data_IF_365533762683
#
_entry.id   IF_365533762683
#
_cell.length_a   1.000
_cell.length_b   1.000
_cell.length_c   1.000
_cell.angle_alpha   90.00
_cell.angle_beta   90.00
_cell.angle_gamma   90.00
#
_symmetry.space_group_name_H-M   'P 1'
#
loop_
_entity.id
_entity.type
_entity.pdbx_description
1 polymer ?
#
# COMPACT_ATOMS: atom_id res chain seq x y z
N UNK A 1 -29.88 -42.08 23.26
CA UNK A 1 -28.73 -41.66 23.36
C UNK A 1 -28.08 -41.69 21.71
N UNK A 2 -28.06 -42.64 20.93
CA UNK A 2 -27.62 -43.07 19.63
C UNK A 2 -27.69 -42.02 18.36
N UNK A 3 -29.21 -41.31 18.65
CA UNK A 3 -29.76 -40.52 17.96
C UNK A 3 -29.23 -38.34 17.74
N UNK A 4 -28.53 -38.73 19.09
CA UNK A 4 -27.70 -37.26 19.60
C UNK A 4 -26.96 -37.06 19.04
N UNK A 5 -25.97 -37.81 18.80
CA UNK A 5 -24.46 -38.01 17.97
C UNK A 5 -24.33 -38.07 16.64
N UNK A 6 -25.54 -38.94 16.03
CA UNK A 6 -25.63 -38.22 14.31
C UNK A 6 -26.21 -36.44 14.19
N UNK A 7 -26.78 -36.17 15.13
CA UNK A 7 -27.17 -34.35 15.09
C UNK A 7 -25.87 -33.96 14.97
N UNK A 8 -25.08 -34.28 16.05
CA UNK A 8 -24.04 -33.53 16.32
C UNK A 8 -22.89 -33.59 15.21
N UNK A 9 -22.25 -34.45 14.75
CA UNK A 9 -21.89 -35.26 13.59
C UNK A 9 -22.04 -33.99 12.44
N UNK A 10 -23.52 -34.03 11.98
CA UNK A 10 -24.15 -33.44 10.95
C UNK A 10 -23.90 -31.90 11.26
N UNK A 11 -23.93 -31.30 12.42
CA UNK A 11 -23.41 -30.37 12.97
C UNK A 11 -22.12 -29.77 13.03
N UNK A 12 -21.04 -30.87 13.32
CA UNK A 12 -19.60 -30.46 13.25
C UNK A 12 -19.41 -30.31 11.42
N UNK A 13 -19.84 -31.19 10.50
CA UNK A 13 -19.47 -31.00 9.44
C UNK A 13 -20.18 -29.79 8.59
N UNK A 14 -21.30 -28.95 8.78
CA UNK A 14 -21.53 -28.06 8.62
C UNK A 14 -21.18 -26.57 9.39
N UNK A 15 -20.32 -26.98 9.93
CA UNK A 15 -19.48 -25.35 10.49
C UNK A 15 -17.98 -25.60 9.62
N UNK A 16 -17.50 -26.75 9.28
CA UNK A 16 -16.78 -26.32 8.33
C UNK A 16 -16.53 -25.56 6.79
N UNK A 17 -17.93 -25.50 6.63
CA UNK A 17 -18.34 -24.95 5.62
C UNK A 17 -18.69 -23.42 6.18
N UNK A 18 -18.93 -22.99 7.13
CA UNK A 18 -18.42 -21.77 7.46
C UNK A 18 -17.74 -20.73 7.08
N UNK A 19 -16.50 -21.14 7.45
CA UNK A 19 -15.12 -20.33 6.33
C UNK A 19 -15.07 -20.68 4.82
N UNK A 20 -15.20 -19.53 4.09
CA UNK A 20 -14.53 -19.73 3.04
C UNK A 20 -13.45 -19.92 2.46
N UNK A 21 -13.28 -21.72 2.31
CA UNK A 21 -11.59 -21.81 2.20
C UNK A 21 -11.15 -21.25 0.74
N UNK A 22 -9.48 -21.02 0.41
CA UNK A 22 -9.01 -21.03 -0.66
C UNK A 22 -9.07 -22.02 -1.42
N UNK A 23 -8.57 -21.69 -2.63
CA UNK A 23 -8.22 -22.63 -3.91
C UNK A 23 -6.80 -23.51 -3.07
N UNK A 24 -6.02 -22.45 -2.67
CA UNK A 24 -4.51 -22.69 -2.01
C UNK A 24 -4.63 -23.54 -1.01
N UNK A 25 -5.49 -23.06 -0.16
CA UNK A 25 -5.48 -24.10 1.16
C UNK A 25 -6.17 -25.73 0.57
N UNK A 26 -6.67 -25.91 0.04
CA UNK A 26 -7.78 -26.85 -0.31
C UNK A 26 -6.78 -28.08 -1.13
N UNK A 27 -5.26 -27.48 -1.92
CA UNK A 27 -4.63 -28.37 -2.65
C UNK A 27 -3.83 -29.38 -1.76
N UNK A 28 -3.97 -30.38 -2.89
CA UNK A 28 -3.12 -31.59 -2.00
C UNK A 28 -1.81 -31.48 -2.69
N UNK A 29 -1.00 -30.66 -1.87
CA UNK A 29 0.43 -30.71 -1.99
C UNK A 29 0.98 -29.20 -2.15
N UNK A 30 1.87 -29.29 -3.06
CA UNK A 30 2.37 -27.95 -3.52
C UNK A 30 1.89 -27.06 -4.15
N UNK A 31 0.90 -26.84 -4.81
CA UNK A 31 0.62 -26.27 -6.04
C UNK A 31 2.00 -25.48 -7.28
N UNK A 32 2.18 -26.22 -8.40
CA UNK A 32 2.98 -25.32 -9.51
C UNK A 32 2.12 -23.90 -9.81
N UNK A 33 2.93 -23.14 -9.69
CA UNK A 33 1.95 -22.06 -10.22
C UNK A 33 3.31 -20.83 -11.42
N UNK A 34 2.58 -21.31 -12.43
CA UNK A 34 3.31 -20.42 -13.41
C UNK A 34 2.80 -19.09 -14.03
N UNK A 35 3.28 -18.37 -13.85
CA UNK A 35 3.45 -16.73 -14.21
C UNK A 35 3.78 -16.68 -15.77
N UNK A 36 2.80 -15.82 -16.58
CA UNK A 36 2.71 -15.82 -17.97
C UNK A 36 3.97 -14.97 -17.86
N UNK A 37 4.02 -13.56 -17.82
CA UNK A 37 4.78 -12.71 -18.33
C UNK A 37 4.58 -11.74 -19.56
N UNK A 38 3.73 -12.70 -20.20
CA UNK A 38 3.84 -12.33 -22.08
C UNK A 38 2.61 -11.11 -22.34
N UNK A 39 3.63 -9.83 -22.68
CA UNK A 39 1.94 -9.08 -23.11
C UNK A 39 1.92 -9.34 -24.33
N UNK A 40 2.93 -9.87 -24.91
CA UNK A 40 2.25 -10.29 -26.60
C UNK A 40 1.41 -11.23 -26.81
N UNK A 41 0.54 -10.87 -27.19
CA UNK A 41 -0.83 -11.77 -28.15
C UNK A 41 -0.40 -12.66 -28.59
N UNK A 42 0.25 -12.78 -29.29
CA UNK A 42 0.86 -13.93 -30.87
C UNK A 42 1.71 -15.00 -29.60
N UNK A 43 1.96 -14.43 -28.50
CA UNK A 43 2.92 -16.56 -27.37
C UNK A 43 1.65 -16.75 -26.82
N UNK A 44 0.11 -16.88 -27.30
CA UNK A 44 -0.40 -17.66 -26.34
C UNK A 44 -1.56 -18.05 -27.20
N UNK A 45 -0.91 -19.40 -28.09
CA UNK A 45 -2.02 -20.11 -28.84
C UNK A 45 -1.88 -21.53 -28.61
N UNK A 46 -2.82 -22.28 -28.91
CA UNK A 46 -3.43 -23.36 -28.31
C UNK A 46 -2.13 -24.60 -27.81
N UNK A 47 -1.46 -24.79 -28.61
CA UNK A 47 -0.31 -25.33 -28.98
C UNK A 47 0.73 -24.85 -27.36
N UNK A 48 0.56 -24.22 -27.14
CA UNK A 48 1.30 -23.31 -25.69
C UNK A 48 0.70 -24.07 -24.10
N UNK A 49 -0.96 -23.93 -24.46
CA UNK A 49 -1.24 -23.97 -22.59
C UNK A 49 -1.51 -25.90 -23.02
N UNK A 50 -1.03 -26.51 -24.05
CA UNK A 50 -0.86 -28.24 -23.78
C UNK A 50 0.61 -28.28 -23.35
N UNK A 51 2.03 -27.28 -23.47
CA UNK A 51 2.80 -26.95 -23.12
C UNK A 51 2.77 -26.70 -21.53
N UNK A 52 1.76 -26.25 -21.03
CA UNK A 52 1.85 -25.36 -19.82
C UNK A 52 1.57 -26.55 -18.66
N UNK A 53 0.82 -27.12 -19.37
CA UNK A 53 -0.31 -28.13 -18.47
C UNK A 53 0.60 -29.24 -18.51
N UNK A 54 1.86 -29.99 -19.62
CA UNK A 54 2.47 -30.75 -19.33
C UNK A 54 3.88 -30.34 -19.05
N UNK A 55 4.16 -29.29 -18.21
CA UNK A 55 4.95 -28.71 -17.14
C UNK A 55 4.25 -29.18 -16.14
N UNK A 56 3.11 -29.81 -15.61
CA UNK A 56 2.55 -29.77 -14.78
C UNK A 56 2.04 -28.65 -13.30
N UNK A 57 1.60 -27.16 -14.40
CA UNK A 57 1.31 -26.22 -14.10
C UNK A 57 -0.05 -26.47 -13.67
N UNK A 58 -0.70 -25.73 -12.18
CA UNK A 58 -1.82 -25.94 -11.29
C UNK A 58 -2.75 -24.70 -11.65
N UNK A 59 -1.76 -23.91 -11.55
CA UNK A 59 -2.33 -22.40 -11.30
C UNK A 59 -1.33 -21.85 -12.87
N UNK A 60 -1.98 -21.37 -13.45
CA UNK A 60 -1.64 -20.47 -14.14
C UNK A 60 -1.94 -19.14 -13.55
N UNK A 61 -0.86 -17.54 -13.48
CA UNK A 61 -1.24 -16.35 -13.44
C UNK A 61 -1.32 -15.57 -15.08
N UNK A 62 -2.30 -15.92 -15.90
CA UNK A 62 -2.08 -14.86 -17.14
C UNK A 62 -2.39 -13.10 -16.92
N UNK A 63 -1.32 -12.68 -17.77
CA UNK A 63 -1.65 -11.17 -18.04
C UNK A 63 -2.91 -10.88 -19.14
N UNK A 64 -3.52 -9.76 -18.35
CA UNK A 64 -4.73 -9.17 -19.22
C UNK A 64 -5.59 -10.17 -20.10
N UNK A 65 -6.10 -11.14 -19.24
CA UNK A 65 -7.36 -12.12 -19.93
C UNK A 65 -8.32 -11.22 -20.24
N UNK A 66 -8.83 -11.67 -21.45
CA UNK A 66 -10.43 -11.26 -22.07
C UNK A 66 -11.03 -12.68 -22.51
N UNK A 67 -12.57 -12.16 -22.69
CA UNK A 67 -13.52 -13.57 -22.59
C UNK A 67 -12.52 -14.71 -23.60
N UNK A 68 -12.04 -14.36 -24.96
CA UNK A 68 -11.85 -15.28 -25.84
C UNK A 68 -10.07 -16.10 -25.75
N UNK A 69 -9.54 -15.47 -24.58
CA UNK A 69 -8.16 -16.31 -24.10
C UNK A 69 -8.90 -16.57 -22.68
N UNK A 70 -10.44 -16.49 -21.90
CA UNK A 70 -10.82 -17.15 -20.80
C UNK A 70 -11.13 -18.71 -21.39
N UNK A 71 -11.94 -18.91 -22.05
CA UNK A 71 -12.28 -19.99 -22.82
C UNK A 71 -11.21 -21.04 -23.11
N UNK A 72 -10.18 -20.28 -23.76
CA UNK A 72 -8.97 -21.05 -23.67
C UNK A 72 -8.28 -21.85 -22.86
N UNK A 73 -7.96 -20.88 -21.61
CA UNK A 73 -7.07 -21.72 -20.41
C UNK A 73 -8.52 -22.61 -20.01
N UNK A 74 -9.68 -22.17 -19.99
CA UNK A 74 -11.14 -23.04 -19.41
C UNK A 74 -10.79 -24.48 -20.42
N UNK A 75 -10.88 -24.78 -20.97
CA UNK A 75 -11.06 -25.46 -21.83
C UNK A 75 -9.16 -26.57 -22.38
N UNK A 76 -8.49 -25.94 -21.59
CA UNK A 76 -7.19 -26.75 -21.07
C UNK A 76 -7.30 -27.20 -19.74
N UNK A 77 -8.48 -26.60 -19.01
CA UNK A 77 -8.47 -27.20 -17.50
C UNK A 77 -7.44 -26.68 -16.45
N UNK A 78 -6.63 -25.28 -17.09
CA UNK A 78 -6.04 -24.36 -16.17
C UNK A 78 -6.32 -23.93 -15.18
N UNK A 79 -6.22 -23.67 -13.92
CA UNK A 79 -6.88 -22.33 -13.13
C UNK A 79 -6.23 -21.36 -13.36
N UNK A 80 -6.82 -20.33 -12.74
CA UNK A 80 -6.76 -18.79 -13.25
C UNK A 80 -6.36 -17.93 -11.86
N UNK A 81 -5.36 -17.33 -11.77
CA UNK A 81 -5.44 -16.34 -10.99
C UNK A 81 -4.71 -14.86 -12.07
N UNK A 82 -5.96 -13.90 -12.59
CA UNK A 82 -5.54 -13.24 -13.27
C UNK A 82 -4.77 -11.72 -12.93
N UNK A 83 -4.09 -11.54 -13.84
CA UNK A 83 -3.84 -10.01 -13.31
C UNK A 83 -3.65 -9.45 -14.44
N UNK A 84 -4.45 -8.19 -14.31
CA UNK A 84 -5.06 -7.32 -15.10
C UNK A 84 -4.05 -6.11 -15.14
N UNK A 85 -3.46 -5.83 -16.24
CA UNK A 85 -2.69 -4.75 -16.28
C UNK A 85 -2.75 -3.35 -16.52
N UNK A 86 -3.79 -3.54 -17.68
CA UNK A 86 -4.05 -2.46 -18.61
C UNK A 86 -5.32 -2.79 -18.76
N UNK A 87 -6.34 -1.51 -19.11
CA UNK A 87 -7.51 -1.36 -19.64
C UNK A 87 -7.76 -0.98 -21.07
N UNK A 88 -6.82 -1.16 -21.53
CA UNK A 88 -6.91 -1.06 -23.35
C UNK A 88 -7.51 -2.28 -23.55
N UNK A 89 -8.34 -2.27 -25.21
CA UNK A 89 -9.26 -3.29 -25.63
C UNK A 89 -10.23 -4.18 -24.61
N UNK A 90 -10.78 -3.30 -24.39
CA UNK A 90 -12.32 -3.68 -23.12
C UNK A 90 -11.49 -4.43 -21.94
N UNK A 91 -10.37 -4.19 -21.23
CA UNK A 91 -9.89 -4.73 -19.98
C UNK A 91 -10.22 -4.05 -19.11
N UNK A 92 -10.42 -4.63 -17.57
CA UNK A 92 -10.92 -3.89 -16.47
C UNK A 92 -9.52 -4.45 -15.60
N UNK A 93 -8.77 -3.16 -14.93
CA UNK A 93 -7.53 -3.68 -14.11
C UNK A 93 -8.05 -3.38 -12.39
N UNK A 94 -9.00 -3.42 -12.09
CA UNK A 94 -9.46 -2.38 -11.12
C UNK A 94 -8.77 -2.75 -9.29
N UNK A 95 -8.63 -4.18 -9.51
CA UNK A 95 -7.65 -4.56 -8.52
C UNK A 95 -6.22 -4.33 -8.14
N UNK A 96 -5.80 -4.87 -9.97
CA UNK A 96 -4.12 -4.65 -9.74
C UNK A 96 -3.58 -2.74 -9.58
N UNK A 97 -4.56 -1.85 -10.30
CA UNK A 97 -4.52 -0.13 -10.33
C UNK A 97 -4.66 0.31 -8.66
N UNK A 98 -5.73 -0.43 -8.22
CA UNK A 98 -5.89 0.05 -6.70
C UNK A 98 -4.70 -0.61 -5.38
N UNK A 99 -4.08 -1.99 -6.27
CA UNK A 99 -3.39 -2.42 -5.35
C UNK A 99 -2.23 -1.79 -5.31
N UNK A 100 -1.67 -0.90 -6.28
CA UNK A 100 -0.29 -0.08 -6.45
C UNK A 100 -0.60 1.16 -5.87
N UNK A 101 -2.22 1.61 -5.61
CA UNK A 101 -2.38 2.62 -5.13
C UNK A 101 -1.55 3.14 -3.41
N UNK A 102 -1.24 4.49 -3.41
CA UNK A 102 -0.56 4.70 -2.28
C UNK A 102 -1.38 5.48 -0.86
N UNK A 103 -1.74 4.91 0.03
CA UNK A 103 -2.19 5.12 1.32
C UNK A 103 -1.81 4.50 2.64
N UNK A 104 -1.06 5.70 3.55
CA UNK A 104 -0.15 4.97 4.86
C UNK A 104 -0.52 6.45 5.83
N UNK A 105 -0.70 5.38 7.24
CA UNK A 105 -1.14 6.41 8.53
C UNK A 105 -0.51 6.11 9.32
N UNK A 106 0.17 6.91 10.07
CA UNK A 106 1.53 7.37 10.76
C UNK A 106 1.12 8.15 11.64
N UNK A 107 0.59 6.99 13.11
CA UNK A 107 0.86 7.49 14.63
C UNK A 107 1.41 8.61 14.71
N UNK A 108 1.27 9.81 15.38
CA UNK A 108 2.10 10.48 15.79
C UNK A 108 3.08 10.14 17.40
N UNK A 109 2.77 9.15 17.65
CA UNK A 109 3.31 8.36 19.42
C UNK A 109 3.61 7.00 18.62
N UNK A 110 3.61 6.61 17.50
CA UNK A 110 5.05 5.62 16.72
C UNK A 110 3.18 4.37 17.03
N UNK A 111 3.40 3.25 16.44
CA UNK A 111 2.73 2.21 16.45
C UNK A 111 3.35 1.22 17.48
N UNK A 112 2.39 0.06 17.87
CA UNK A 112 2.36 -0.77 18.26
C UNK A 112 3.13 -1.78 17.39
N UNK A 113 4.50 -2.45 17.67
CA UNK A 113 5.39 -3.57 17.01
C UNK A 113 4.76 -4.20 16.31
N UNK A 114 3.55 -4.74 16.93
CA UNK A 114 2.43 -5.68 16.16
C UNK A 114 1.55 -5.04 14.82
N UNK A 115 1.67 -4.04 15.09
CA UNK A 115 1.43 -3.60 13.40
C UNK A 115 2.60 -3.43 12.43
N UNK A 116 3.68 -3.07 12.94
CA UNK A 116 4.97 -3.32 11.96
C UNK A 116 6.08 -2.07 12.75
N UNK A 117 7.12 -2.87 12.46
CA UNK A 117 8.35 -1.96 13.32
C UNK A 117 8.64 -0.32 12.71
N UNK A 118 8.62 -0.19 11.22
CA UNK A 118 8.80 1.47 10.85
C UNK A 118 7.55 1.91 11.60
N UNK A 119 7.85 3.21 12.17
CA UNK A 119 7.05 3.94 12.89
C UNK A 119 7.50 5.91 12.76
N UNK A 120 6.73 6.45 13.15
CA UNK A 120 6.96 7.67 13.58
C UNK A 120 7.83 7.87 15.21
N UNK A 121 9.23 8.80 14.89
CA UNK A 121 9.14 8.57 16.12
C UNK A 121 9.05 9.69 16.94
N UNK A 122 8.54 9.86 18.33
CA UNK A 122 8.43 11.54 19.05
C UNK A 122 10.16 11.71 19.25
N UNK A 123 10.21 13.17 19.70
CA UNK A 123 10.87 13.93 20.37
C UNK A 123 10.65 14.18 21.41
N UNK A 124 10.90 13.21 22.61
CA UNK A 124 10.71 13.21 23.88
C UNK A 124 11.10 14.22 24.78
N UNK A 125 11.88 15.06 24.52
CA UNK A 125 12.57 16.55 24.50
C UNK A 125 11.65 17.56 24.61
N UNK A 126 10.92 17.66 23.51
CA UNK A 126 10.01 18.38 23.05
C UNK A 126 8.62 17.89 23.63
N UNK A 127 7.98 16.78 23.54
CA UNK A 127 6.52 16.33 23.53
C UNK A 127 6.61 15.16 24.85
N UNK A 128 5.33 15.41 24.94
CA UNK A 128 4.78 13.88 25.70
C UNK A 128 3.60 13.20 25.19
N UNK A 129 3.31 11.75 25.53
CA UNK A 129 2.20 11.50 24.83
C UNK A 129 1.14 11.88 25.65
N UNK A 130 0.50 12.08 24.88
CA UNK A 130 -1.04 12.69 25.33
C UNK A 130 -1.92 11.53 25.92
N UNK A 131 -3.31 11.34 26.60
CA UNK A 131 -3.71 9.82 27.10
C UNK A 131 -4.49 9.65 26.18
N UNK A 132 -4.86 9.63 24.59
CA UNK A 132 -5.38 9.68 23.71
C UNK A 132 -4.89 9.77 22.49
N UNK A 133 -3.51 9.13 22.36
CA UNK A 133 -3.15 8.80 21.20
C UNK A 133 -2.49 9.66 20.39
N UNK A 134 -1.69 10.43 20.76
CA UNK A 134 -1.15 11.67 20.24
C UNK A 134 0.02 12.26 21.21
N UNK A 135 0.85 13.08 20.76
CA UNK A 135 2.02 13.57 21.43
C UNK A 135 1.58 15.18 21.10
N UNK A 136 1.50 15.63 22.45
CA UNK A 136 1.88 17.35 22.93
C UNK A 136 3.30 17.74 23.18
N UNK A 137 3.23 19.17 23.29
CA UNK A 137 4.38 19.97 23.23
C UNK A 137 4.17 20.32 24.81
N UNK A 138 5.36 19.69 25.33
CA UNK A 138 5.86 20.30 26.73
C UNK A 138 5.77 21.76 27.03
N UNK A 139 5.51 22.32 27.74
CA UNK A 139 5.40 23.95 28.06
C UNK A 139 7.22 24.50 27.89
N UNK A 140 6.87 25.45 27.24
CA UNK A 140 8.10 26.47 26.96
C UNK A 140 8.81 25.73 26.15
N UNK A 141 8.74 24.82 25.28
CA UNK A 141 9.59 24.36 24.10
C UNK A 141 9.47 25.07 23.09
N UNK A 142 10.54 24.51 21.82
CA UNK A 142 10.44 24.83 20.76
C UNK A 142 11.15 23.99 20.19
N UNK A 143 11.34 23.52 18.78
CA UNK A 143 11.64 22.55 17.85
C UNK A 143 11.17 21.65 16.80
N UNK A 144 11.84 20.77 16.85
CA UNK A 144 11.11 19.23 15.93
C UNK A 144 10.34 18.59 17.03
N UNK A 145 9.08 18.07 16.70
CA UNK A 145 8.59 16.84 18.02
C UNK A 145 8.03 15.37 17.81
N UNK A 146 8.69 15.50 16.13
CA UNK A 146 8.72 14.36 15.62
C UNK A 146 9.24 14.19 14.55
N UNK A 147 10.11 12.71 14.10
CA UNK A 147 10.90 12.19 13.09
C UNK A 147 10.23 11.06 12.74
N UNK A 148 10.75 11.04 11.24
CA UNK A 148 10.08 9.41 10.52
C UNK A 148 9.22 9.97 9.40
N UNK A 149 8.83 8.39 8.93
CA UNK A 149 9.12 7.45 9.29
C UNK A 149 10.31 6.56 8.73
N UNK A 150 10.83 7.42 7.83
CA UNK A 150 12.25 7.00 6.86
C UNK A 150 12.34 6.13 6.09
N UNK A 151 11.54 6.15 4.84
CA UNK A 151 10.79 5.02 4.18
C UNK A 151 10.80 5.73 2.59
N UNK A 152 11.20 4.48 1.67
CA UNK A 152 10.93 4.11 -0.01
C UNK A 152 9.39 4.60 -0.23
N UNK A 153 9.37 5.60 -1.07
CA UNK A 153 7.94 6.01 -1.67
C UNK A 153 8.27 6.12 -3.37
N UNK A 154 7.16 5.39 -4.22
CA UNK A 154 7.35 5.36 -5.73
C UNK A 154 7.05 6.76 -6.20
N UNK A 155 7.72 6.91 -7.16
CA UNK A 155 7.17 8.02 -8.22
C UNK A 155 6.63 8.02 -9.42
N UNK A 156 6.25 7.01 -9.62
CA UNK A 156 5.28 6.60 -11.04
C UNK A 156 4.64 5.49 -10.46
N UNK A 157 3.02 5.30 -10.83
CA UNK A 157 2.78 4.04 -11.64
C UNK A 157 3.50 2.97 -12.29
N UNK A 158 3.44 2.23 -12.14
CA UNK A 158 3.64 0.67 -13.27
C UNK A 158 2.33 -0.09 -13.52
N UNK A 159 1.13 0.42 -12.74
CA UNK A 159 0.20 0.03 -13.50
C UNK A 159 -0.85 0.95 -14.19
N UNK A 160 -0.93 0.81 -15.49
CA UNK A 160 -1.87 2.18 -16.18
C UNK A 160 -3.00 1.97 -16.25
N UNK A 161 -3.81 2.80 -15.78
CA UNK A 161 -4.75 3.34 -16.29
C UNK A 161 -5.10 3.41 -17.86
N UNK A 162 -5.85 3.10 -18.70
CA UNK A 162 -6.49 3.69 -20.11
C UNK A 162 -6.56 4.83 -20.82
N UNK A 163 -6.43 5.85 -19.63
CA UNK A 163 -6.87 7.38 -20.20
C UNK A 163 -5.35 7.99 -20.46
N UNK A 164 -4.53 7.55 -20.50
CA UNK A 164 -2.98 8.15 -20.66
C UNK A 164 -2.55 6.91 -22.34
N UNK A 165 -1.96 7.71 -23.21
CA UNK A 165 -1.15 6.87 -24.04
C UNK A 165 0.31 6.37 -23.29
N UNK A 166 0.46 5.03 -23.87
CA UNK A 166 1.40 4.20 -23.26
C UNK A 166 2.94 4.94 -23.86
N UNK A 167 2.58 6.45 -24.36
CA UNK A 167 4.10 7.09 -25.08
C UNK A 167 3.81 8.55 -24.27
N UNK A 168 3.35 8.80 -23.45
CA UNK A 168 3.61 9.91 -22.20
C UNK A 168 4.35 9.21 -20.92
N UNK A 169 5.52 9.73 -20.98
CA UNK A 169 6.26 9.77 -19.38
C UNK A 169 4.91 9.87 -18.50
N UNK A 170 5.45 8.29 -17.74
CA UNK A 170 4.82 7.45 -16.41
C UNK A 170 3.72 9.23 -15.91
N UNK A 171 2.45 8.43 -15.65
CA UNK A 171 1.63 9.30 -14.33
C UNK A 171 2.50 9.39 -13.37
N UNK A 172 2.82 10.72 -13.19
CA UNK A 172 4.01 10.93 -12.26
C UNK A 172 2.85 10.86 -10.71
N UNK A 173 3.71 10.25 -9.78
CA UNK A 173 2.76 10.42 -8.33
C UNK A 173 2.44 11.59 -7.60
N UNK A 174 1.30 11.97 -7.32
CA UNK A 174 1.19 13.32 -6.73
C UNK A 174 1.27 12.74 -4.88
N UNK A 175 1.95 13.02 -4.51
CA UNK A 175 1.16 12.89 -2.83
C UNK A 175 0.82 13.88 -2.07
N UNK A 176 -0.35 13.32 -1.26
CA UNK A 176 -0.70 14.39 -0.02
C UNK A 176 -0.51 14.28 1.23
N UNK A 177 0.28 14.93 1.89
CA UNK A 177 0.25 14.06 3.13
C UNK A 177 -0.46 15.31 4.30
N UNK A 178 -0.86 14.93 4.71
CA UNK A 178 -1.94 15.61 5.97
C UNK A 178 -1.90 15.13 7.35
N UNK A 179 -1.69 16.51 7.48
CA UNK A 179 -1.21 16.35 9.36
C UNK A 179 -2.20 17.00 10.16
N UNK A 180 -3.22 15.95 11.14
CA UNK A 180 -3.53 16.47 12.03
C UNK A 180 -3.50 16.91 13.31
N UNK A 181 -3.45 18.21 13.46
CA UNK A 181 -3.42 19.08 14.87
C UNK A 181 -4.59 19.58 15.52
N UNK A 182 -4.20 19.70 16.79
CA UNK A 182 -4.80 20.62 17.79
C UNK A 182 -3.93 21.70 18.35
N UNK A 183 -4.33 22.86 18.85
CA UNK A 183 -4.00 23.66 19.71
C UNK A 183 -4.81 23.58 20.62
N UNK A 184 -4.11 24.19 21.71
CA UNK A 184 -4.73 24.07 23.35
C UNK A 184 -4.23 25.06 24.18
N UNK A 185 -5.20 26.12 25.29
CA UNK A 185 -4.27 27.09 25.84
C UNK A 185 -3.61 26.32 27.08
N UNK A 186 -2.47 27.12 27.13
CA UNK A 186 -1.74 26.89 28.46
C UNK A 186 -2.05 28.31 29.48
N UNK A 187 -2.26 27.55 30.94
CA UNK A 187 -2.50 28.12 31.90
C UNK A 187 -3.60 28.99 32.04
N UNK A 188 -4.66 28.74 31.32
CA UNK A 188 -5.97 29.57 31.48
C UNK A 188 -5.78 30.71 29.98
N UNK A 189 -4.93 31.20 29.60
CA UNK A 189 -4.39 32.29 29.19
C UNK A 189 -5.30 32.21 27.70
N UNK A 190 -6.61 32.84 27.31
CA UNK A 190 -7.36 32.36 25.92
C UNK A 190 -6.95 33.77 25.49
N UNK A 191 -5.82 33.39 24.35
CA UNK A 191 -5.18 34.52 23.07
C UNK A 191 -6.60 34.14 22.28
N UNK A 192 -7.14 35.19 21.65
CA UNK A 192 -8.14 34.68 20.43
C UNK A 192 -7.06 34.39 19.05
N UNK A 193 -7.89 33.41 18.71
CA UNK A 193 -7.34 32.55 18.03
C UNK A 193 -7.65 33.27 16.11
N UNK A 194 -8.63 33.61 15.91
CA UNK A 194 -9.03 34.16 14.68
C UNK A 194 -8.34 35.22 13.83
N UNK A 195 -7.66 35.86 14.80
CA UNK A 195 -7.24 37.14 14.68
C UNK A 195 -5.14 37.50 14.56
N UNK A 196 -5.06 36.05 15.31
CA UNK A 196 -3.88 36.31 15.37
C UNK A 196 -2.85 35.54 14.55
N UNK A 197 -1.83 36.56 14.28
CA UNK A 197 -1.06 35.26 12.77
C UNK A 197 0.19 34.84 13.78
N UNK A 198 0.38 34.86 14.70
CA UNK A 198 1.56 34.08 15.00
C UNK A 198 1.83 32.82 14.30
N UNK A 199 3.23 32.39 14.08
CA UNK A 199 3.43 30.95 13.40
C UNK A 199 3.28 30.41 14.79
N UNK A 200 2.23 28.95 14.63
CA UNK A 200 2.31 28.18 15.53
C UNK A 200 3.61 27.09 15.34
N UNK A 201 3.75 26.54 14.09
CA UNK A 201 4.21 25.46 13.23
C UNK A 201 4.57 25.61 12.11
N UNK A 202 5.56 24.53 11.50
CA UNK A 202 6.02 24.41 10.40
C UNK A 202 6.04 22.70 10.19
N UNK A 203 4.79 22.61 8.89
CA UNK A 203 4.89 21.03 8.39
C UNK A 203 6.25 21.14 7.55
N UNK A 204 6.71 20.05 6.74
CA UNK A 204 8.01 19.47 6.18
C UNK A 204 7.42 18.05 5.75
N UNK A 205 7.87 18.12 4.44
CA UNK A 205 8.19 16.64 3.98
C UNK A 205 9.56 16.34 2.90
N UNK A 206 10.70 15.77 3.73
CA UNK A 206 12.16 15.39 3.28
C UNK A 206 12.24 13.83 2.49
N UNK A 207 13.20 13.92 1.49
CA UNK A 207 13.57 12.85 0.85
C UNK A 207 15.36 13.06 1.36
N UNK A 208 15.75 12.42 2.13
CA UNK A 208 17.26 12.68 2.71
C UNK A 208 17.22 14.11 3.41
N UNK A 209 18.43 14.80 2.51
CA UNK A 209 18.38 16.33 2.91
C UNK A 209 17.68 17.40 2.06
N UNK A 210 16.70 16.67 0.99
CA UNK A 210 15.99 17.44 0.18
C UNK A 210 14.31 17.65 0.85
N UNK A 211 14.49 18.82 1.34
CA UNK A 211 13.09 19.52 1.61
C UNK A 211 12.05 19.28 0.12
N UNK A 212 11.22 18.59 0.12
CA UNK A 212 10.00 18.42 -0.95
C UNK A 212 8.95 19.55 -0.77
N UNK A 213 8.70 19.31 0.28
CA UNK A 213 7.51 20.42 0.86
C UNK A 213 7.32 21.09 2.58
N UNK A 214 6.98 22.05 2.07
CA UNK A 214 6.57 23.11 3.66
C UNK A 214 5.82 24.12 3.45
N UNK A 215 5.07 24.31 4.74
CA UNK A 215 4.16 25.33 5.00
C UNK A 215 4.36 25.71 6.87
N UNK A 216 4.05 26.93 6.67
CA UNK A 216 3.69 27.78 8.19
C UNK A 216 2.16 27.97 8.32
N UNK A 217 1.90 27.16 9.88
CA UNK A 217 0.40 26.98 10.08
C UNK A 217 0.55 28.07 11.18
N UNK A 218 -0.18 29.35 11.21
CA UNK A 218 -0.85 30.19 12.02
C UNK A 218 -1.98 30.24 12.79
N UNK A 219 -2.04 30.86 13.96
CA UNK A 219 -3.02 30.65 14.87
C UNK A 219 -3.95 30.69 14.08
N UNK A 220 -4.57 31.92 13.49
CA UNK A 220 -5.67 32.14 12.94
C UNK A 220 -6.63 31.10 11.89
N UNK A 221 -5.45 29.82 11.45
CA UNK A 221 -5.71 29.35 10.82
C UNK A 221 -6.87 27.94 11.94
N UNK A 222 -6.50 27.79 12.95
CA UNK A 222 -6.87 27.02 13.94
C UNK A 222 -8.62 27.89 14.03
N UNK A 223 -9.90 27.45 13.95
CA UNK A 223 -10.98 28.08 14.40
C UNK A 223 -11.46 28.19 15.85
N UNK A 224 -10.92 27.06 16.78
CA UNK A 224 -11.33 27.15 17.94
C UNK A 224 -9.88 26.41 18.80
N UNK A 225 -10.06 26.25 19.84
CA UNK A 225 -9.10 25.61 21.13
C UNK A 225 -9.80 24.50 21.00
N UNK A 226 -9.04 23.26 21.28
CA UNK A 226 -9.01 22.05 21.71
C UNK A 226 -9.95 20.91 20.25
N UNK A 227 -9.91 22.06 19.31
CA UNK A 227 -10.39 21.34 17.91
C UNK A 227 -9.14 20.69 17.23
N UNK A 228 -9.51 19.17 16.86
CA UNK A 228 -8.41 18.86 15.43
C UNK A 228 -9.13 19.54 14.24
N UNK A 229 -7.79 19.63 13.74
CA UNK A 229 -7.38 20.22 12.30
C UNK A 229 -6.77 19.56 11.28
N UNK A 230 -7.04 19.92 10.07
CA UNK A 230 -6.02 18.97 9.35
C UNK A 230 -5.62 19.90 8.36
N UNK A 231 -3.90 19.69 7.99
CA UNK A 231 -3.10 20.60 7.19
C UNK A 231 -2.41 19.74 5.64
N UNK A 232 -3.07 20.25 4.78
CA UNK A 232 -2.07 18.96 3.36
C UNK A 232 -1.02 19.93 2.79
N UNK A 233 -0.22 18.94 2.43
CA UNK A 233 0.82 19.70 1.74
C UNK A 233 0.87 18.24 0.75
N UNK A 234 1.05 18.85 -0.83
CA UNK A 234 1.13 18.38 -1.83
C UNK A 234 2.54 18.13 -2.46
N UNK A 235 3.16 17.34 -2.78
CA UNK A 235 4.77 16.98 -3.10
C UNK A 235 4.86 15.92 -4.60
N UNK A 236 5.41 15.43 -5.29
CA UNK A 236 5.68 14.79 -6.03
C UNK A 236 7.60 14.91 -6.66
N UNK A 237 8.25 14.10 -7.36
CA UNK A 237 9.46 14.24 -8.02
C UNK A 237 9.86 15.27 -8.86
N UNK A 238 8.88 16.18 -9.35
CA UNK A 238 8.61 17.45 -10.81
C UNK A 238 8.65 18.68 -9.15
N UNK A 239 8.31 18.85 -7.90
CA UNK A 239 8.59 19.69 -7.02
C UNK A 239 9.69 19.76 -5.83
N UNK A 240 9.91 21.07 -5.77
CA UNK A 240 11.15 21.04 -4.88
C UNK A 240 10.83 22.33 -4.23
N UNK A 241 10.49 22.25 -2.96
CA UNK A 241 10.35 23.44 -1.99
C UNK A 241 11.32 23.88 -1.66
N UNK A 242 12.91 23.63 -1.65
CA UNK A 242 14.26 24.02 -0.90
C UNK A 242 14.86 25.50 -1.84
N UNK A 243 14.41 25.19 -3.23
CA UNK A 243 15.08 26.18 -4.52
C UNK A 243 14.34 27.11 -4.32
N UNK A 244 12.90 27.56 -4.22
CA UNK A 244 11.77 27.96 -5.35
C UNK A 244 11.82 27.93 -6.82
N UNK A 245 12.70 26.44 -7.12
CA UNK A 245 12.69 26.77 -8.50
C UNK A 245 12.52 25.14 -8.97
N UNK A 246 11.75 24.73 -10.11
CA UNK A 246 11.41 23.57 -10.70
C UNK A 246 12.48 22.86 -10.69
N UNK A 247 13.72 22.61 -10.14
CA UNK A 247 14.36 21.83 -10.30
C UNK A 247 13.91 20.53 -10.13
N UNK A 248 13.72 19.46 -10.62
CA UNK A 248 13.00 17.98 -10.27
C UNK A 248 14.09 17.60 -9.18
N UNK A 249 13.69 16.77 -8.07
CA UNK A 249 14.35 16.32 -7.25
C UNK A 249 14.34 14.85 -7.69
N UNK A 250 15.98 14.55 -8.00
CA UNK A 250 16.12 13.29 -8.96
C UNK A 250 15.64 11.90 -8.02
N UNK A 251 14.67 11.73 -8.21
CA UNK A 251 14.27 9.86 -7.59
C UNK A 251 16.21 8.95 -7.82
N UNK A 252 16.21 8.44 -6.82
CA UNK A 252 17.02 7.45 -6.63
C UNK A 252 16.66 6.07 -7.98
N UNK A 253 17.31 5.58 -8.54
CA UNK A 253 17.33 4.14 -9.36
C UNK A 253 17.41 3.50 -8.10
N UNK A 254 16.36 2.43 -8.32
CA UNK A 254 16.87 1.14 -7.17
C UNK A 254 16.33 -0.18 -8.19
N UNK A 255 17.45 -0.76 -8.34
CA UNK A 255 17.90 -2.15 -8.97
C UNK A 255 17.44 -2.88 -8.03
N UNK A 256 16.80 -3.67 -9.01
CA UNK A 256 15.91 -5.07 -8.47
C UNK A 256 17.27 -6.15 -8.99
N UNK A 257 17.58 -6.52 -8.56
CA UNK A 257 18.50 -8.03 -9.28
C UNK A 257 18.81 -7.42 -10.88
N UNK A 258 19.33 -8.60 -11.70
CA UNK A 258 19.88 -8.45 -12.63
C UNK A 258 18.91 -7.87 -14.09
N UNK A 259 17.59 -7.39 -13.40
CA UNK A 259 16.85 -6.75 -14.82
C UNK A 259 17.35 -5.20 -15.47
N UNK A 260 16.95 -5.02 -16.54
CA UNK A 260 17.13 -3.67 -17.19
C UNK A 260 15.74 -3.17 -16.82
N UNK A 261 14.89 -3.43 -16.15
CA UNK A 261 13.89 -2.34 -15.38
C UNK A 261 13.99 -1.63 -14.02
N UNK A 262 14.29 -0.10 -14.46
CA UNK A 262 14.64 0.74 -13.41
C UNK A 262 13.37 0.98 -12.80
N UNK A 263 13.09 0.88 -10.88
CA UNK A 263 12.22 1.65 -10.58
C UNK A 263 12.68 2.70 -9.96
N UNK A 264 12.30 3.69 -9.94
CA UNK A 264 12.48 5.13 -9.71
C UNK A 264 11.92 5.54 -8.04
N UNK A 265 12.32 5.99 -6.87
CA UNK A 265 11.87 5.87 -5.69
C UNK A 265 12.58 7.23 -5.26
N UNK A 266 11.63 8.00 -4.55
CA UNK A 266 12.17 8.41 -3.40
C UNK A 266 12.92 7.73 -2.03
N UNK A 267 14.38 8.40 -1.94
CA UNK A 267 14.97 7.16 -0.65
C UNK A 267 14.96 8.33 0.58
N UNK A 268 14.39 7.64 1.63
CA UNK A 268 14.48 8.12 3.16
C UNK A 268 12.91 9.05 3.14
N UNK A 269 11.88 8.92 2.64
CA UNK A 269 11.32 9.83 3.30
C UNK A 269 10.82 10.29 4.21
N UNK A 270 10.72 11.30 4.95
CA UNK A 270 10.07 11.63 6.31
C UNK A 270 9.16 13.09 6.25
N UNK A 271 8.45 13.04 7.01
CA UNK A 271 7.31 13.95 7.71
C UNK A 271 8.40 14.55 9.02
N UNK A 272 8.45 15.97 9.26
CA UNK A 272 8.33 17.08 10.34
C UNK A 272 7.59 17.72 10.39
N UNK A 273 6.97 18.02 11.99
CA UNK A 273 6.48 19.30 12.78
C UNK A 273 8.07 19.72 13.54
N UNK A 274 8.01 21.46 12.91
CA UNK A 274 8.92 22.03 13.83
C UNK A 274 7.55 23.25 14.53
N UNK A 275 7.80 22.74 15.99
CA UNK A 275 6.92 23.66 16.46
C UNK A 275 7.74 25.25 16.82
N UNK A 276 7.32 26.38 16.76
CA UNK A 276 8.11 27.39 16.84
C UNK A 276 8.18 28.19 17.89
N UNK A 277 7.33 27.46 19.79
CA UNK A 277 7.36 27.88 20.52
C UNK A 277 6.36 29.27 20.20
N UNK A 278 5.17 29.76 20.82
CA UNK A 278 4.48 30.79 21.32
C UNK A 278 5.50 32.11 21.86
N UNK A 279 5.56 33.68 21.24
CA UNK A 279 6.24 34.24 21.74
C UNK A 279 5.41 34.70 23.14
N UNK A 280 4.60 34.24 23.64
CA UNK A 280 4.18 34.29 24.98
C UNK A 280 3.30 33.04 25.62
N UNK A 281 3.81 31.37 25.13
CA UNK A 281 3.50 30.91 25.89
C UNK A 281 2.17 30.46 25.65
N UNK A 282 1.37 30.84 25.20
CA UNK A 282 -0.19 30.80 25.47
C UNK A 282 -0.94 29.70 25.13
N UNK A 283 -0.05 28.69 24.16
CA UNK A 283 -1.12 27.76 23.71
C UNK A 283 -0.03 26.42 23.60
N UNK A 284 -0.34 24.90 23.63
CA UNK A 284 0.33 23.92 23.49
C UNK A 284 -0.10 23.10 22.14
N UNK A 285 0.59 22.55 21.37
CA UNK A 285 0.33 21.80 20.11
C UNK A 285 0.41 20.53 20.29
N UNK A 286 -0.57 19.73 19.75
CA UNK A 286 -0.59 18.26 19.39
C UNK A 286 -0.51 17.68 18.10
N UNK A 287 0.18 16.90 17.67
CA UNK A 287 -0.15 16.01 16.77
C UNK A 287 -0.64 14.55 17.04
N UNK A 288 -1.58 14.51 16.08
CA UNK A 288 -2.34 13.28 16.27
C UNK A 288 -2.33 12.05 15.46
N UNK A 289 -1.75 12.37 14.12
CA UNK A 289 -1.16 10.98 12.86
C UNK A 289 -0.93 12.48 12.11
N UNK A 290 -0.08 11.73 10.89
CA UNK A 290 0.56 12.00 9.74
C UNK A 290 0.17 11.09 8.47
N UNK A 291 -0.98 11.91 7.61
CA UNK A 291 -1.61 10.38 6.34
C UNK A 291 -0.59 11.02 5.40
N UNK A 292 0.13 9.91 4.57
CA UNK A 292 0.07 10.22 3.29
C UNK A 292 -0.76 9.36 2.17
N UNK A 293 -1.17 9.94 0.72
CA UNK A 293 -1.73 9.29 0.18
C UNK A 293 -1.62 10.35 -1.17
N UNK A 294 -2.07 8.67 -2.19
CA UNK A 294 -2.00 9.25 -3.67
C UNK A 294 -3.46 9.94 -3.78
N UNK A 295 -4.34 10.13 -4.95
CA UNK A 295 -5.64 10.32 -5.32
C UNK A 295 -6.38 9.06 -5.69
N UNK A 296 -5.43 8.22 -6.16
CA UNK A 296 -6.25 6.51 -6.63
C UNK A 296 -6.51 5.76 -5.00
N UNK A 297 -5.11 6.21 -3.72
CA UNK A 297 -5.41 4.99 -2.64
C UNK A 297 -6.61 5.90 -2.02
N UNK A 298 -6.49 7.08 -1.81
CA UNK A 298 -8.25 8.20 -1.12
C UNK A 298 -8.69 7.51 -1.99
N UNK A 299 -9.23 7.91 -2.97
CA UNK A 299 -10.45 7.18 -3.75
C UNK A 299 -11.26 5.82 -3.55
N UNK A 300 -9.59 4.65 -3.34
CA UNK A 300 -10.28 3.62 -2.91
C UNK A 300 -10.78 3.07 -1.16
N UNK A 301 -10.11 4.37 -0.33
CA UNK A 301 -10.53 4.15 0.98
C UNK A 301 -11.86 4.88 1.28
N UNK A 302 -12.11 5.79 0.15
CA UNK A 302 -13.02 6.57 1.07
C UNK A 302 -14.60 6.73 -0.11
N UNK A 303 -14.22 6.34 -1.16
CA UNK A 303 -15.47 5.89 -2.53
C UNK A 303 -15.77 5.02 -2.62
N UNK A 304 -17.08 5.02 -1.94
CA UNK A 304 -17.99 3.18 -2.07
C UNK A 304 -17.90 2.85 -3.72
N UNK A 305 -18.12 4.07 -4.58
CA UNK A 305 -17.90 3.79 -6.26
C UNK A 305 -17.28 2.86 -6.51
N UNK A 306 -15.83 3.52 -6.65
CA UNK A 306 -14.63 3.00 -6.90
C UNK A 306 -14.35 1.42 -6.18
N UNK A 307 -14.60 1.13 -4.88
CA UNK A 307 -14.37 -0.03 -4.00
C UNK A 307 -15.82 -1.29 -5.04
N UNK A 308 -16.86 -0.56 -5.49
CA UNK A 308 -18.17 -1.50 -6.30
C UNK A 308 -17.05 -2.02 -7.53
N UNK A 309 -16.12 -0.92 -8.19
CA UNK A 309 -15.67 -1.35 -9.20
C UNK A 309 -14.69 -2.91 -9.30
N UNK A 310 -14.00 -3.10 -7.62
CA UNK A 310 -13.22 -4.10 -7.41
C UNK A 310 -13.81 -5.21 -7.37
N UNK A 311 -15.50 -5.27 -6.56
CA UNK A 311 -16.13 -6.06 -6.49
C UNK A 311 -16.97 -6.59 -7.60
N UNK A 312 -17.02 -5.75 -8.66
CA UNK A 312 -17.75 -5.75 -9.89
C UNK A 312 -16.69 -7.18 -10.68
N UNK A 313 -15.01 -6.15 -10.57
CA UNK A 313 -14.17 -7.21 -11.46
C UNK A 313 -14.47 -8.40 -11.00
N UNK A 314 -14.09 -8.70 -9.34
CA UNK A 314 -14.14 -9.78 -8.16
C UNK A 314 -15.12 -11.14 -8.57
N UNK A 315 -16.21 -10.53 -9.23
CA UNK A 315 -17.36 -11.06 -9.51
C UNK A 315 -17.69 -11.44 -10.87
N UNK A 316 -16.82 -10.75 -11.83
CA UNK A 316 -17.40 -11.01 -12.92
C UNK A 316 -17.95 -10.57 -13.64
N UNK A 317 -18.70 -9.16 -13.08
CA UNK A 317 -19.89 -8.55 -13.60
C UNK A 317 -19.92 -7.32 -13.82
N UNK A 318 -18.59 -6.63 -14.17
CA UNK A 318 -18.33 -5.51 -14.93
C UNK A 318 -18.82 -5.90 -16.31
N UNK A 319 -20.13 -5.45 -16.80
CA UNK A 319 -20.83 -5.66 -18.15
C UNK A 319 -20.16 -5.34 -19.68
N UNK A 320 -18.99 -4.63 -19.64
CA UNK A 320 -18.34 -4.60 -20.80
C UNK A 320 -17.00 -5.27 -20.98
N UNK A 321 -16.80 -5.99 -19.98
CA UNK A 321 -15.04 -6.68 -20.14
C UNK A 321 -15.59 -8.03 -19.16
N UNK A 322 -16.34 -8.76 -19.05
CA UNK A 322 -16.99 -10.05 -18.65
C UNK A 322 -15.48 -11.30 -19.10
N UNK A 323 -15.11 -11.76 -18.63
CA UNK A 323 -14.40 -13.19 -19.02
C UNK A 323 -15.28 -13.99 -19.56
N UNK A 324 -16.76 -14.35 -19.15
CA UNK A 324 -17.54 -15.10 -19.53
C UNK A 324 -19.01 -14.64 -18.88
N UNK A 325 -19.81 -14.91 -19.80
CA UNK A 325 -21.07 -14.70 -19.10
C UNK A 325 -21.88 -16.16 -18.34
N UNK A 326 -21.17 -16.89 -18.28
CA UNK A 326 -21.21 -18.30 -17.46
C UNK A 326 -20.66 -18.50 -16.14
N UNK A 327 -21.42 -18.10 -15.05
CA UNK A 327 -20.76 -17.62 -13.96
C UNK A 327 -20.33 -19.25 -12.88
N UNK A 328 -20.51 -20.16 -13.73
CA UNK A 328 -20.09 -21.23 -13.54
C UNK A 328 -18.56 -21.71 -13.67
N UNK A 329 -18.79 -21.02 -15.09
CA UNK A 329 -17.20 -21.46 -15.68
C UNK A 329 -16.48 -20.04 -14.90
N UNK A 330 -16.96 -19.01 -14.78
CA UNK A 330 -15.99 -18.47 -14.30
C UNK A 330 -15.32 -18.78 -12.82
N UNK A 331 -16.71 -19.13 -11.80
CA UNK A 331 -16.25 -19.52 -10.57
C UNK A 331 -15.47 -20.93 -10.47
N UNK A 332 -15.36 -21.74 -11.42
CA UNK A 332 -14.74 -23.10 -11.45
C UNK A 332 -13.20 -22.69 -12.19
N UNK A 333 -12.76 -21.50 -12.65
CA UNK A 333 -11.96 -21.54 -13.69
C UNK A 333 -10.91 -20.29 -12.49
N UNK A 334 -12.02 -19.10 -12.21
CA UNK A 334 -10.99 -18.08 -11.23
C UNK A 334 -10.92 -18.64 -10.01
N UNK A 335 -9.51 -18.44 -9.83
CA UNK A 335 -9.59 -19.14 -8.10
C UNK A 335 -8.88 -18.23 -7.06
N UNK A 336 -8.44 -16.99 -7.79
CA UNK A 336 -8.18 -15.96 -7.10
C UNK A 336 -7.96 -14.63 -8.21
N UNK A 337 -7.13 -13.42 -7.53
CA UNK A 337 -7.38 -12.15 -7.89
C UNK A 337 -5.47 -12.29 -7.59
N UNK A 338 -4.45 -11.94 -8.84
CA UNK A 338 -3.30 -11.32 -8.76
C UNK A 338 -3.15 -9.70 -7.95
N UNK A 339 -2.89 -9.23 -7.30
CA UNK A 339 -2.33 -8.07 -6.80
C UNK A 339 -1.29 -7.17 -7.71
N UNK A 340 -0.74 -5.75 -7.39
CA UNK A 340 0.63 -5.32 -8.03
C UNK A 340 1.68 -6.58 -7.71
N UNK A 341 2.37 -6.41 -8.66
CA UNK A 341 3.41 -7.44 -8.77
C UNK A 341 4.93 -7.05 -8.40
N UNK A 342 4.94 -7.58 -6.91
CA UNK A 342 6.34 -6.99 -6.11
C UNK A 342 5.72 -5.44 -4.88
N UNK A 343 4.66 -5.70 -3.92
CA UNK A 343 3.74 -3.81 -4.05
C UNK A 343 5.46 -3.82 -2.36
N UNK A 344 6.32 -3.37 -3.30
CA UNK A 344 7.38 -2.80 -2.69
C UNK A 344 7.65 -1.54 -1.68
N UNK A 345 6.62 -1.03 -1.76
CA UNK A 345 6.61 0.16 -0.61
C UNK A 345 5.60 -0.08 0.24
N UNK A 346 5.88 0.28 1.28
CA UNK A 346 4.59 0.60 3.09
C UNK A 346 3.52 1.10 2.54
N UNK A 347 3.51 2.41 1.43
CA UNK A 347 2.21 3.18 0.86
C UNK A 347 1.61 2.06 0.43
N UNK A 348 1.74 1.11 -0.11
CA UNK A 348 0.82 -0.09 -0.99
C UNK A 348 0.14 -0.87 -0.44
N UNK A 349 0.42 -0.59 1.29
CA UNK A 349 -0.03 -1.89 2.04
C UNK A 349 -1.42 -1.91 2.22
N UNK A 350 -1.57 -0.77 2.73
CA UNK A 350 -3.07 -0.11 3.29
C UNK A 350 -4.41 -0.55 2.11
N UNK A 351 -3.82 -0.15 0.82
CA UNK A 351 -4.36 -0.49 -0.59
C UNK A 351 -4.69 -1.66 -0.55
N UNK A 352 -3.75 -2.56 -1.02
CA UNK A 352 -3.44 -4.06 -0.59
C UNK A 352 -4.69 -4.71 0.31
N UNK A 353 -4.31 -4.16 1.65
CA UNK A 353 -5.14 -4.49 2.17
C UNK A 353 -6.85 -4.34 2.00
N UNK A 354 -7.04 -3.05 1.59
CA UNK A 354 -8.65 -2.85 1.36
C UNK A 354 -9.33 -3.65 0.34
N UNK A 355 -8.56 -4.15 -0.95
CA UNK A 355 -8.44 -4.84 -2.19
C UNK A 355 -8.94 -6.18 -1.50
N UNK A 356 -8.24 -6.54 -0.55
CA UNK A 356 -7.94 -7.73 -0.21
C UNK A 356 -9.25 -8.57 0.93
N UNK A 357 -9.88 -7.10 1.49
CA UNK A 357 -11.24 -7.20 2.41
C UNK A 357 -12.14 -7.24 1.08
N UNK A 358 -12.45 -6.35 0.20
CA UNK A 358 -13.02 -6.36 -0.71
C UNK A 358 -13.23 -7.33 -1.24
N UNK A 359 -12.69 -8.04 -2.13
CA UNK A 359 -12.48 -9.40 -2.48
C UNK A 359 -13.04 -10.58 -1.61
N UNK A 360 -12.59 -10.57 -0.31
CA UNK A 360 -13.01 -11.78 0.40
C UNK A 360 -14.39 -11.74 1.07
N UNK A 361 -14.59 -10.51 1.32
CA UNK A 361 -16.11 -10.19 1.88
C UNK A 361 -17.09 -10.75 0.97
N UNK A 362 -16.84 -10.72 -0.48
CA UNK A 362 -17.66 -10.38 -1.47
C UNK A 362 -17.66 -11.96 -2.58
N UNK A 363 -16.55 -11.86 -2.47
CA UNK A 363 -16.03 -13.69 -3.16
C UNK A 363 -15.10 -14.45 -2.68
N UNK A 364 -15.83 -15.22 -1.47
CA UNK A 364 -14.92 -15.95 0.03
C UNK A 364 -13.98 -16.84 -0.55
N UNK A 365 -14.41 -17.50 -1.85
CA UNK A 365 -14.02 -18.33 -2.26
C UNK A 365 -12.57 -17.65 -3.21
N UNK A 366 -12.11 -16.75 -3.38
CA UNK A 366 -11.17 -16.34 -4.22
C UNK A 366 -10.33 -15.58 -2.97
N UNK A 367 -9.17 -15.77 -3.27
CA UNK A 367 -8.45 -14.62 -2.30
C UNK A 367 -6.99 -13.82 -3.36
N UNK A 368 -6.96 -13.06 -2.80
CA UNK A 368 -5.96 -11.86 -3.07
C UNK A 368 -4.31 -12.62 -3.13
N UNK A 369 -4.20 -12.48 -4.17
CA UNK A 369 -2.17 -13.35 -3.97
C UNK A 369 -1.51 -12.15 -4.74
N UNK A 370 -0.28 -12.42 -4.20
CA UNK A 370 1.19 -11.42 -4.18
C UNK A 370 2.31 -12.62 -4.61
N UNK A 371 3.32 -11.83 -5.21
CA UNK A 371 4.49 -12.67 -5.63
C UNK A 371 5.81 -11.68 -4.12
N UNK A 372 6.55 -12.20 -4.42
CA UNK A 372 7.93 -12.17 -4.01
C UNK A 372 9.10 -13.03 -4.61
N UNK A 373 9.38 -11.81 -5.75
CA UNK A 373 10.22 -12.51 -7.00
C UNK A 373 11.75 -12.78 -7.31
N UNK A 374 12.32 -11.07 -6.29
CA UNK A 374 13.68 -11.02 -6.25
C UNK A 374 14.06 -9.82 -5.97
N UNK A 375 13.67 -8.81 -5.60
CA UNK A 375 13.31 -7.30 -5.16
C UNK A 375 13.22 -7.15 -3.63
N UNK A 376 13.13 -7.96 -2.97
CA UNK A 376 12.81 -8.18 -1.56
C UNK A 376 14.56 -8.65 -0.58
N UNK A 377 15.65 -7.96 -0.63
CA UNK A 377 16.98 -8.99 -0.10
C UNK A 377 16.50 -8.64 1.64
N UNK A 378 15.48 -9.44 1.90
CA UNK A 378 15.22 -9.66 3.53
C UNK A 378 15.26 -7.95 4.34
N UNK A 379 15.56 -6.59 3.99
CA UNK A 379 16.19 -5.98 5.16
C UNK A 379 15.35 -4.74 4.33
N UNK A 380 14.64 -4.29 5.30
CA UNK A 380 13.83 -2.44 4.64
C UNK A 380 14.92 -2.03 4.92
N UNK A 381 15.25 -1.48 3.85
CA UNK A 381 16.60 -0.44 3.31
C UNK A 381 17.78 -0.19 3.95
N UNK A 382 18.54 -1.38 3.83
CA UNK A 382 19.90 -1.90 3.61
C UNK A 382 20.85 -0.83 2.58
N UNK A 383 21.36 0.18 3.22
CA UNK A 383 22.13 0.68 2.83
C UNK A 383 22.34 2.24 3.67
N UNK A 384 21.57 2.63 4.84
CA UNK A 384 22.09 4.04 5.52
C UNK A 384 22.21 3.44 6.74
N UNK A 385 23.48 3.59 7.29
CA UNK A 385 24.11 3.39 8.95
C UNK A 385 22.90 4.41 10.04
N UNK A 386 21.87 5.03 9.73
CA UNK A 386 20.97 5.30 10.74
C UNK A 386 19.73 4.96 11.20
N UNK A 387 19.46 3.63 10.01
CA UNK A 387 18.73 2.85 10.11
C UNK A 387 18.47 1.56 11.37
N UNK A 388 17.93 0.97 12.28
CA UNK A 388 17.52 -0.28 12.59
C UNK A 388 17.40 -1.38 11.54
N UNK A 389 18.16 -2.09 11.34
CA UNK A 389 18.08 -3.21 10.57
C UNK A 389 17.42 -4.47 10.74
N UNK A 390 16.60 -4.20 12.08
CA UNK A 390 15.69 -5.20 12.36
C UNK A 390 14.40 -5.51 11.78
N UNK A 391 14.28 -4.48 10.94
CA UNK A 391 12.89 -4.31 10.49
C UNK A 391 12.70 -5.43 8.69
N UNK A 392 12.29 -6.66 8.54
CA UNK A 392 11.96 -7.09 7.06
C UNK A 392 10.48 -6.94 6.79
N UNK A 393 11.05 -6.85 4.83
CA UNK A 393 9.96 -6.65 4.51
C UNK A 393 8.56 -7.11 4.70
N UNK A 394 8.84 -8.41 4.43
CA UNK A 394 8.02 -9.48 4.60
C UNK A 394 6.98 -9.51 5.56
N UNK A 395 7.67 -9.29 6.40
CA UNK A 395 6.87 -8.91 8.24
C UNK A 395 5.88 -7.84 8.23
N UNK A 396 6.69 -6.82 8.26
CA UNK A 396 5.95 -5.71 7.74
C UNK A 396 4.56 -5.76 6.81
N UNK A 397 4.89 -6.25 5.62
CA UNK A 397 4.35 -6.39 4.75
C UNK A 397 2.65 -7.38 5.25
N UNK A 398 2.94 -9.15 5.58
CA UNK A 398 2.07 -9.66 6.56
C UNK A 398 1.59 -9.06 7.70
N UNK A 399 2.45 -8.27 8.46
CA UNK A 399 1.50 -7.26 9.67
C UNK A 399 0.57 -6.48 9.32
N UNK A 400 0.98 -5.71 8.27
CA UNK A 400 0.13 -4.05 8.28
C UNK A 400 -0.90 -5.06 7.20
N UNK A 401 -0.84 -6.16 5.97
CA UNK A 401 -1.91 -6.51 5.38
C UNK A 401 -2.90 -7.55 5.94
N UNK A 402 -1.96 -8.28 6.61
CA UNK A 402 -2.92 -9.88 7.28
C UNK A 402 -3.03 -10.58 5.72
N UNK A 403 -1.96 -10.87 4.43
CA UNK A 403 -1.84 -11.34 3.36
C UNK A 403 -1.44 -13.01 3.40
N UNK A 404 -2.31 -13.07 3.08
CA UNK A 404 -2.11 -15.21 3.46
C UNK A 404 -1.31 -15.95 2.49
N UNK A 405 -1.72 -15.30 1.39
CA UNK A 405 -0.89 -16.06 -0.05
C UNK A 405 -0.39 -14.91 -0.56
N UNK A 406 0.97 -15.14 -0.40
CA UNK A 406 2.61 -14.75 -0.46
C UNK A 406 3.07 -15.37 -1.45
N UNK A 407 3.20 -15.78 -2.89
CA UNK A 407 3.90 -16.60 -3.78
C UNK A 407 5.27 -16.31 -4.14
N UNK A 408 6.18 -17.10 -2.93
CA UNK A 408 7.78 -16.80 -3.36
C UNK A 408 8.53 -17.35 -4.75
N UNK A 409 8.85 -16.60 -5.61
CA UNK A 409 9.23 -17.36 -6.74
C UNK A 409 11.01 -17.44 -6.65
N UNK A 410 11.25 -16.77 -5.33
CA UNK A 410 13.27 -17.15 -5.02
C UNK A 410 13.36 -17.97 -3.63
N UNK A 411 13.96 -18.88 -3.24
CA UNK A 411 13.72 -18.94 -2.04
C UNK A 411 15.10 -18.06 -1.52
N UNK A 412 14.28 -17.22 -0.85
CA UNK A 412 15.32 -16.10 0.46
C UNK A 412 16.27 -17.11 0.85
N UNK A 413 17.12 -17.65 0.39
CA UNK A 413 18.21 -18.66 1.17
C UNK A 413 19.19 -17.53 1.79
N UNK A 414 19.24 -17.32 2.87
CA UNK A 414 20.06 -16.39 3.39
C UNK A 414 21.44 -16.28 3.06
N UNK A 415 21.36 -15.36 2.11
CA UNK A 415 22.72 -14.60 1.26
C UNK A 415 23.95 -14.57 2.46
N UNK A 416 24.98 -15.55 2.64
CA UNK A 416 25.41 -15.82 3.72
C UNK A 416 26.17 -14.17 3.45
N UNK A 417 25.89 -13.96 5.40
CA UNK A 417 26.98 -12.87 5.40
C UNK A 417 28.19 -13.05 5.25
N UNK A 418 28.53 -11.80 4.48
CA UNK A 418 29.51 -11.67 3.84
C UNK A 418 30.11 -10.28 4.75
N UNK A 419 30.50 -10.77 6.10
CA UNK A 419 31.17 -9.15 6.86
C UNK A 419 32.67 -8.53 6.65
N UNK A 420 32.80 -9.25 5.37
CA UNK A 420 34.37 -9.08 4.79
C UNK A 420 34.70 -8.50 3.41
N UNK A 421 33.77 -7.76 2.56
CA UNK A 421 34.14 -6.98 1.63
C UNK A 421 34.12 -5.78 1.74
N UNK A 422 35.31 -4.75 2.27
CA UNK A 422 35.39 -3.55 2.33
C UNK A 422 34.92 -2.42 2.21
#
# INVERSE_FOLDING_TARGET
MKKMYLFFLVFVFNVSSLFPQSYLDNYEGIPIITFGWVTSFTWLDAYNFNKVKEMGTDIFIPTDVIASKFDKYRLANLKLIPYQQFTREGRVNYIAKYTEAAYSLWEAEGNDDAQGQIKMIPDYDHVDIDSGFAIKTKNNTSGYLLNGPHYLQPVKYTIFSSEVPADIESEVLNFTVRFKLKVESVGGNFVSLTNNSDNICRIEVFTGDTLLAIDTIQAQQFSYYNEWKTFDLIYSNKINASTNTTHPVQPRTIYLGSETVERKAFADVKFRVYFYGTSTNYLSLSVDNILAFDDRGNYLMNNPDEQRKIIRQAKDSANVNLFTTNATEFDTTVVGWYAVDEPGFIDNWACVKKVKELIEENVPNKKLVTTIAGCWNGGIYRGNPDYDYSAFRIDELKKRTGLDEVIMNNFIYDYPYNEGEK
#
